data_IF_000771518880
#
_entry.id   IF_000771518880
#
_cell.length_a   1.000
_cell.length_b   1.000
_cell.length_c   1.000
_cell.angle_alpha   90.00
_cell.angle_beta   90.00
_cell.angle_gamma   90.00
#
_symmetry.space_group_name_H-M   'P 1'
#
loop_
_entity.id
_entity.type
_entity.pdbx_description
1 polymer ?
#
# COMPACT_ATOMS: atom_id res chain seq x y z
N UNK A 1 -10.43 39.85 -11.87
CA UNK A 1 -10.18 39.48 -10.93
C UNK A 1 -11.11 37.60 -10.90
N UNK A 2 -9.71 36.68 -10.95
CA UNK A 2 -10.37 35.26 -10.66
C UNK A 2 -9.11 34.63 -10.05
N UNK A 3 -9.82 34.98 -8.64
CA UNK A 3 -8.91 33.78 -8.00
C UNK A 3 -9.39 32.66 -7.68
N UNK A 4 -8.60 31.64 -8.49
CA UNK A 4 -9.05 30.36 -8.91
C UNK A 4 -8.88 29.66 -7.42
N UNK A 5 -9.70 28.53 -6.72
CA UNK A 5 -9.91 27.73 -5.70
C UNK A 5 -9.23 26.75 -5.94
N UNK A 6 -7.50 27.08 -5.75
CA UNK A 6 -6.62 26.22 -5.63
C UNK A 6 -6.16 25.52 -3.99
N UNK A 7 -7.19 25.93 -3.61
CA UNK A 7 -7.14 25.63 -1.81
C UNK A 7 -8.07 24.09 -1.59
N UNK A 8 -9.16 24.05 -2.17
CA UNK A 8 -9.75 22.65 -2.35
C UNK A 8 -9.11 21.61 -3.05
N UNK A 9 -8.74 22.04 -4.41
CA UNK A 9 -8.27 20.84 -5.07
C UNK A 9 -6.67 20.21 -4.48
N UNK A 10 -6.06 20.45 -3.49
CA UNK A 10 -4.81 19.73 -3.19
C UNK A 10 -5.39 18.81 -2.13
N UNK A 11 -6.23 19.29 -1.08
CA UNK A 11 -7.05 17.92 0.08
C UNK A 11 -7.61 16.94 -0.76
N UNK A 12 -8.29 17.44 -2.02
CA UNK A 12 -9.21 16.21 -2.54
C UNK A 12 -7.75 15.36 -3.52
N UNK A 13 -6.80 15.60 -3.98
CA UNK A 13 -6.28 14.80 -4.12
C UNK A 13 -5.15 13.85 -3.45
N UNK A 14 -5.01 14.17 -2.01
CA UNK A 14 -5.02 13.14 -1.27
C UNK A 14 -6.39 12.35 -0.51
N UNK A 15 -6.93 12.58 -0.70
CA UNK A 15 -8.06 11.45 -0.65
C UNK A 15 -8.34 10.68 -1.72
N UNK A 16 -8.07 10.98 -2.98
CA UNK A 16 -8.30 10.05 -4.37
C UNK A 16 -6.81 9.38 -4.52
N UNK A 17 -6.04 9.86 -4.32
CA UNK A 17 -4.96 9.19 -4.27
C UNK A 17 -4.65 8.12 -3.21
N UNK A 18 -5.10 7.90 -1.93
CA UNK A 18 -5.19 7.42 -1.15
C UNK A 18 -6.49 6.07 -1.27
N UNK A 19 -7.79 6.47 -1.46
CA UNK A 19 -8.69 5.81 -2.04
C UNK A 19 -8.87 4.97 -3.10
N UNK A 20 -7.71 5.46 -4.10
CA UNK A 20 -7.06 4.30 -5.27
C UNK A 20 -6.17 3.16 -4.73
N UNK A 21 -5.16 3.77 -3.48
CA UNK A 21 -3.93 2.98 -3.41
C UNK A 21 -4.98 1.73 -2.70
N UNK A 22 -5.76 2.22 -2.12
CA UNK A 22 -6.99 0.88 -1.21
C UNK A 22 -8.14 0.15 -1.91
N UNK A 23 -7.85 0.80 -2.99
CA UNK A 23 -9.08 0.07 -4.03
C UNK A 23 -8.83 -1.21 -4.26
N UNK A 24 -10.19 -2.30 -4.86
CA UNK A 24 -10.07 -3.61 -5.11
C UNK A 24 -9.45 -3.86 -6.00
N UNK A 25 -8.89 -2.67 -7.05
CA UNK A 25 -7.57 -2.75 -8.42
C UNK A 25 -6.80 -3.08 -7.81
N UNK A 26 -6.33 -2.13 -7.22
CA UNK A 26 -4.86 -2.39 -6.79
C UNK A 26 -4.64 -3.46 -5.58
N UNK A 27 -5.69 -3.97 -4.76
CA UNK A 27 -5.42 -5.32 -4.02
C UNK A 27 -5.67 -6.01 -4.51
N UNK A 28 -6.34 -6.41 -6.05
CA UNK A 28 -6.50 -7.78 -6.38
C UNK A 28 -5.28 -7.81 -7.38
N UNK A 29 -4.26 -6.78 -7.53
CA UNK A 29 -3.04 -7.10 -8.04
C UNK A 29 -1.84 -7.34 -7.58
N UNK A 30 -2.24 -6.86 -5.95
CA UNK A 30 -1.03 -7.63 -4.58
C UNK A 30 -1.60 -8.87 -4.82
N UNK A 31 -2.60 -9.36 -4.73
CA UNK A 31 -3.02 -10.28 -4.49
C UNK A 31 -2.85 -12.10 -5.39
N UNK A 32 -2.85 -11.27 -6.75
CA UNK A 32 -2.50 -11.89 -8.10
C UNK A 32 -0.69 -11.96 -7.79
N UNK A 33 -0.34 -11.04 -7.20
CA UNK A 33 1.25 -11.00 -7.18
C UNK A 33 1.33 -12.03 -6.10
N UNK A 34 0.70 -11.80 -4.82
CA UNK A 34 1.26 -13.13 -4.10
C UNK A 34 0.55 -14.28 -4.06
N UNK A 35 -0.48 -14.79 -4.45
CA UNK A 35 -0.76 -15.93 -5.57
C UNK A 35 -0.05 -16.63 -6.55
N UNK A 36 0.88 -15.71 -7.34
CA UNK A 36 2.29 -16.25 -8.32
C UNK A 36 3.10 -16.51 -7.60
N UNK A 37 3.81 -15.98 -6.39
CA UNK A 37 4.68 -15.82 -5.65
C UNK A 37 4.89 -16.44 -4.61
N UNK A 38 3.70 -17.22 -3.82
CA UNK A 38 3.63 -17.27 -2.47
C UNK A 38 4.54 -19.12 -2.59
N UNK A 39 4.59 -19.80 -3.50
CA UNK A 39 5.60 -20.95 -3.71
C UNK A 39 7.07 -20.55 -3.51
N UNK A 40 7.59 -19.80 -3.28
CA UNK A 40 9.10 -19.35 -2.41
C UNK A 40 8.86 -19.64 -0.65
N UNK A 41 7.89 -19.29 -0.28
CA UNK A 41 7.00 -19.32 0.94
C UNK A 41 7.22 -20.48 1.62
N UNK A 42 8.09 -21.21 3.06
CA UNK A 42 7.95 -22.11 3.31
C UNK A 42 6.68 -22.10 4.55
N UNK A 43 6.26 -22.85 4.87
CA UNK A 43 5.07 -22.40 5.76
C UNK A 43 4.99 -23.45 7.33
N UNK A 44 6.31 -24.02 6.92
CA UNK A 44 6.51 -25.30 8.38
C UNK A 44 6.69 -24.98 9.30
N UNK A 45 5.99 -24.10 10.61
CA UNK A 45 6.08 -23.83 11.54
C UNK A 45 6.42 -22.33 12.00
N UNK A 46 5.20 -21.07 12.35
CA UNK A 46 5.77 -20.19 13.22
C UNK A 46 5.92 -18.77 12.19
N UNK A 47 5.05 -19.13 11.02
CA UNK A 47 4.63 -17.70 10.06
C UNK A 47 5.80 -16.83 10.11
N UNK A 48 5.44 -15.32 10.32
CA UNK A 48 6.63 -14.27 10.52
C UNK A 48 7.79 -14.84 10.96
N UNK A 49 7.92 -15.69 11.82
CA UNK A 49 9.20 -16.36 13.22
C UNK A 49 9.81 -17.09 12.21
N UNK A 50 9.23 -17.70 11.09
CA UNK A 50 9.87 -18.67 10.04
C UNK A 50 11.01 -17.58 10.16
N UNK A 51 12.88 -18.50 9.33
CA UNK A 51 13.12 -18.34 8.73
C UNK A 51 13.34 -16.92 7.74
N UNK A 52 13.78 -16.13 7.75
CA UNK A 52 13.34 -14.58 7.21
C UNK A 52 14.43 -15.02 5.97
N UNK A 53 13.77 -15.73 4.13
CA UNK A 53 15.44 -15.85 3.41
C UNK A 53 15.23 -14.41 2.78
N UNK A 54 16.49 -14.23 1.63
CA UNK A 54 17.19 -13.60 0.96
C UNK A 54 15.63 -13.20 -0.15
N UNK A 55 14.96 -14.42 -0.65
CA UNK A 55 13.98 -14.67 -1.54
C UNK A 55 12.86 -13.89 -1.24
N UNK A 56 12.34 -14.00 0.65
CA UNK A 56 11.51 -12.80 0.48
C UNK A 56 11.62 -11.50 0.39
N UNK A 57 12.77 -11.11 1.09
CA UNK A 57 12.93 -9.55 0.75
C UNK A 57 12.96 -9.52 -0.87
N UNK A 58 13.67 -10.02 -1.58
CA UNK A 58 13.80 -9.68 -3.55
C UNK A 58 12.15 -10.33 -3.89
N UNK A 59 11.37 -10.35 -3.14
CA UNK A 59 9.77 -10.79 -3.54
C UNK A 59 9.02 -9.46 -3.02
N UNK A 60 9.35 -8.79 -1.70
CA UNK A 60 8.80 -7.76 -0.82
C UNK A 60 9.00 -6.45 -1.69
N UNK A 61 10.49 -6.08 -2.41
CA UNK A 61 10.89 -5.14 -3.52
C UNK A 61 10.47 -4.98 -4.37
N UNK A 62 9.79 -6.56 -5.12
CA UNK A 62 9.13 -6.27 -6.22
C UNK A 62 7.81 -5.93 -6.28
N UNK A 63 6.99 -6.62 -4.82
CA UNK A 63 5.71 -6.05 -4.04
C UNK A 63 5.43 -4.49 -4.06
N UNK A 64 6.77 -4.22 -3.21
CA UNK A 64 7.00 -2.22 -3.22
C UNK A 64 6.79 -1.67 -4.46
N UNK A 65 7.31 -2.28 -5.42
CA UNK A 65 7.68 -1.36 -6.72
C UNK A 65 6.68 -1.50 -7.68
N UNK A 66 5.79 -2.86 -7.30
CA UNK A 66 4.33 -2.84 -8.04
C UNK A 66 3.69 -1.61 -7.56
N UNK A 67 3.00 -1.47 -5.96
CA UNK A 67 2.45 -0.82 -5.47
C UNK A 67 2.95 0.45 -6.29
N UNK A 68 4.20 0.97 -5.48
CA UNK A 68 5.09 2.81 -6.15
C UNK A 68 4.46 2.87 -7.29
N UNK A 69 4.70 2.07 -8.84
CA UNK A 69 4.07 2.20 -10.10
C UNK A 69 2.64 2.80 -10.34
N UNK A 70 1.66 1.86 -9.43
CA UNK A 70 0.80 2.18 -9.48
C UNK A 70 -0.04 3.53 -8.75
N UNK A 71 0.41 3.85 -7.63
CA UNK A 71 0.54 4.82 -7.01
C UNK A 71 0.76 5.82 -7.87
N UNK A 72 2.03 6.29 -8.07
CA UNK A 72 2.76 7.16 -9.09
C UNK A 72 2.01 6.92 -10.63
N UNK A 73 1.51 6.26 -11.16
CA UNK A 73 0.55 6.11 -12.82
C UNK A 73 -0.63 7.07 -12.03
N UNK A 74 -1.36 7.08 -10.92
CA UNK A 74 -2.46 7.49 -10.45
C UNK A 74 -2.23 8.92 -10.09
N UNK A 75 -1.35 9.02 -9.26
CA UNK A 75 -1.31 10.45 -8.63
C UNK A 75 -0.77 11.76 -10.05
N UNK A 76 -0.18 10.88 -11.31
CA UNK A 76 0.33 11.44 -12.34
C UNK A 76 -1.50 12.53 -13.36
N UNK A 77 -2.31 11.45 -13.21
CA UNK A 77 -3.49 11.25 -13.30
C UNK A 77 -4.57 12.47 -13.02
N UNK A 78 -4.06 12.57 -11.81
CA UNK A 78 -4.67 13.80 -10.56
C UNK A 78 -3.74 15.15 -10.77
N UNK A 79 -2.99 15.15 -11.96
CA UNK A 79 -1.94 16.51 -12.36
C UNK A 79 -1.08 17.18 -11.54
N UNK A 80 -0.45 16.23 -10.78
CA UNK A 80 0.07 16.26 -9.27
C UNK A 80 1.39 15.51 -10.14
N UNK A 81 2.66 15.52 -9.68
CA UNK A 81 3.62 14.83 -9.60
C UNK A 81 3.66 14.43 -8.24
N UNK A 82 4.67 12.96 -8.24
CA UNK A 82 5.14 12.60 -7.04
C UNK A 82 6.00 13.15 -6.14
N UNK A 83 6.51 13.89 -6.41
CA UNK A 83 7.14 14.98 -4.86
C UNK A 83 6.36 15.73 -4.70
N UNK A 84 5.53 16.31 -5.54
CA UNK A 84 3.90 16.69 -4.84
C UNK A 84 2.93 16.49 -4.03
N UNK A 85 2.49 15.07 -4.00
CA UNK A 85 2.16 13.77 -3.44
C UNK A 85 2.70 13.81 -2.02
N UNK A 86 4.07 13.39 -2.44
CA UNK A 86 5.08 13.38 -1.09
C UNK A 86 5.20 14.30 0.31
N UNK A 87 5.21 15.44 -0.53
CA UNK A 87 4.73 16.68 -0.30
C UNK A 87 3.78 16.97 0.61
N UNK A 88 2.53 16.50 0.46
CA UNK A 88 1.04 16.31 0.95
C UNK A 88 1.38 15.27 1.95
N UNK A 89 2.12 14.19 2.02
CA UNK A 89 2.10 13.67 3.06
C UNK A 89 2.83 13.71 4.26
N UNK A 90 4.23 14.19 4.04
CA UNK A 90 4.93 15.03 4.70
C UNK A 90 3.99 16.55 5.36
N UNK A 91 3.09 17.02 4.86
CA UNK A 91 2.05 18.05 6.14
C UNK A 91 1.34 17.27 6.35
N UNK A 92 0.79 16.38 5.98
CA UNK A 92 -0.48 15.58 6.90
C UNK A 92 0.76 14.73 8.09
N UNK A 93 1.51 14.37 8.05
CA UNK A 93 2.61 13.99 9.35
C UNK A 93 3.00 14.55 10.15
N UNK A 94 3.19 15.86 9.54
CA UNK A 94 4.22 17.17 10.69
C UNK A 94 2.88 17.87 10.83
N UNK A 95 1.36 17.40 10.65
CA UNK A 95 0.60 18.57 11.56
C UNK A 95 0.49 18.60 12.88
N UNK A 96 -0.20 19.03 13.71
CA UNK A 96 -0.22 18.58 14.85
C UNK A 96 -1.19 17.79 15.07
N UNK A 97 -1.39 17.21 16.51
CA UNK A 97 -2.51 15.66 16.58
C UNK A 97 -3.39 16.10 17.12
N UNK A 98 -3.13 17.49 17.78
CA UNK A 98 -5.14 18.43 17.76
C UNK A 98 -5.75 18.69 16.41
N UNK A 99 -5.04 18.85 15.12
CA UNK A 99 -6.16 19.19 14.02
C UNK A 99 -6.82 17.76 13.26
N UNK A 100 -8.18 18.15 14.35
CA UNK A 100 -9.03 16.90 13.38
C UNK A 100 -9.05 16.82 12.37
N UNK A 101 -8.52 17.54 11.64
CA UNK A 101 -9.31 17.53 10.02
C UNK A 101 -8.05 16.87 9.41
N UNK A 102 -7.04 16.74 10.26
CA UNK A 102 -5.37 15.66 9.70
C UNK A 102 -5.17 14.24 10.18
N UNK A 103 -6.38 14.08 11.53
CA UNK A 103 -6.92 13.33 12.14
C UNK A 103 -6.80 11.94 11.28
N UNK A 104 -8.04 12.01 10.22
CA UNK A 104 -8.04 10.79 9.56
C UNK A 104 -6.96 10.52 8.27
N UNK A 105 -6.36 11.62 7.71
CA UNK A 105 -5.67 11.48 6.63
C UNK A 105 -4.89 10.77 7.33
N UNK A 106 -3.41 11.18 8.86
CA UNK A 106 -2.85 10.69 9.42
C UNK A 106 -3.05 8.90 9.66
N UNK A 107 -4.31 8.96 10.00
CA UNK A 107 -4.90 7.32 10.32
C UNK A 107 -4.62 6.54 8.89
N UNK A 108 -5.33 7.24 7.77
CA UNK A 108 -5.24 6.61 6.18
C UNK A 108 -4.08 6.45 5.73
N UNK A 109 -2.85 7.05 6.33
CA UNK A 109 -1.66 7.07 5.60
C UNK A 109 -0.82 5.99 6.46
N UNK A 110 -1.02 5.68 8.04
CA UNK A 110 -0.61 5.08 9.26
C UNK A 110 -1.20 3.37 8.48
N UNK A 111 -2.45 3.31 7.90
CA UNK A 111 -3.26 2.25 7.44
C UNK A 111 -2.66 2.16 6.31
N UNK A 112 -1.77 2.75 5.23
CA UNK A 112 -1.73 2.48 3.89
C UNK A 112 -0.03 1.62 4.65
N UNK A 113 0.90 2.46 5.03
CA UNK A 113 2.06 1.50 5.68
C UNK A 113 1.82 0.82 6.24
N UNK A 114 1.00 0.80 7.05
CA UNK A 114 0.80 -0.50 7.66
C UNK A 114 0.30 -2.29 6.74
N UNK A 115 -0.52 -1.76 5.16
CA UNK A 115 -0.41 -2.83 4.51
C UNK A 115 0.67 -3.24 3.20
N UNK A 116 1.25 -2.32 3.66
CA UNK A 116 3.02 -2.27 2.87
C UNK A 116 3.19 -2.53 3.49
N UNK A 117 3.52 -2.65 4.79
CA UNK A 117 4.67 -3.53 5.49
C UNK A 117 5.12 -5.08 5.52
N UNK A 118 6.54 -4.95 5.52
CA UNK A 118 7.48 -6.61 5.24
C UNK A 118 6.54 -7.49 6.12
N UNK A 119 6.11 -7.24 7.25
CA UNK A 119 5.12 -8.32 8.48
C UNK A 119 4.04 -8.37 7.82
N UNK A 120 3.17 -7.55 7.12
CA UNK A 120 2.02 -7.92 6.08
C UNK A 120 1.83 -8.75 5.17
N UNK A 121 2.97 -8.18 4.50
CA UNK A 121 3.78 -8.88 3.43
C UNK A 121 4.05 -10.43 3.48
N UNK A 122 4.74 -10.80 4.26
CA UNK A 122 5.15 -12.09 5.11
C UNK A 122 3.80 -13.02 5.06
N UNK A 123 3.11 -12.09 6.16
CA UNK A 123 1.92 -12.90 6.59
C UNK A 123 0.96 -13.07 5.13
N UNK A 124 0.32 -12.19 4.37
CA UNK A 124 -0.58 -12.48 3.23
C UNK A 124 0.33 -13.51 2.38
N UNK A 125 1.94 -13.52 2.46
CA UNK A 125 2.42 -14.59 1.14
C UNK A 125 2.17 -16.02 1.79
N UNK A 126 2.54 -16.27 3.17
CA UNK A 126 2.27 -17.36 3.65
C UNK A 126 1.27 -17.91 4.05
N UNK A 127 -0.23 -16.82 3.80
CA UNK A 127 -1.36 -17.10 3.83
C UNK A 127 -1.89 -18.02 2.59
N UNK A 128 -1.47 -16.82 1.75
CA UNK A 128 -1.27 -17.73 0.05
C UNK A 128 -0.87 -18.88 -0.05
N UNK A 129 -0.20 -19.48 0.39
CA UNK A 129 0.54 -20.64 -0.25
C UNK A 129 0.08 -21.75 0.83
N UNK A 130 -0.39 -21.23 2.83
CA UNK A 130 -0.96 -22.39 3.15
C UNK A 130 -2.32 -22.77 2.21
N UNK A 131 -3.28 -21.83 2.00
CA UNK A 131 -4.19 -21.68 0.97
C UNK A 131 -4.30 -23.03 -0.16
N UNK A 132 -3.10 -22.34 -1.09
CA UNK A 132 -2.57 -23.27 -1.76
C UNK A 132 -2.19 -25.21 -1.97
N UNK A 133 -1.51 -24.59 -0.68
CA UNK A 133 -1.22 -26.10 -0.05
C UNK A 133 -2.43 -26.88 0.38
N UNK A 134 -3.21 -26.55 0.96
CA UNK A 134 -4.76 -27.37 1.82
C UNK A 134 -5.70 -27.14 0.52
N UNK A 135 -5.65 -27.02 -0.82
CA UNK A 135 -6.42 -26.77 -1.70
C UNK A 135 -7.31 -26.33 -1.46
N UNK A 136 -7.57 -25.38 -0.99
CA UNK A 136 -8.85 -24.37 -0.83
C UNK A 136 -8.64 -23.04 -1.87
N UNK A 137 -8.85 -23.54 -3.04
CA UNK A 137 -8.94 -22.47 -4.26
C UNK A 137 -10.01 -21.26 -3.88
N UNK A 138 -9.54 -20.05 -3.49
CA UNK A 138 -10.54 -19.20 -3.41
C UNK A 138 -11.59 -18.95 -4.54
N UNK A 139 -12.49 -18.78 -4.02
CA UNK A 139 -13.66 -18.84 -5.01
C UNK A 139 -13.37 -17.61 -6.45
#
# INVERSE_FOLDING_TARGET
>A
QKQVAMGDDMGDVFDKVITHALSDDVVNDIEEFARSNCDAFNVTEDGIHAEQKLEYMELYQKMQSLFESKLAAFVETCGVTMEQFESLCEKVINAPDDDEAMAEKKMSLSFLTMVTDYETFVQMMSECKKEKDEGMALP
#
